data_IF_301352940439
#
_entry.id   IF_301352940439
#
_cell.length_a   1.000
_cell.length_b   1.000
_cell.length_c   1.000
_cell.angle_alpha   90.00
_cell.angle_beta   90.00
_cell.angle_gamma   90.00
#
_symmetry.space_group_name_H-M   'P 1'
#
loop_
_entity.id
_entity.type
_entity.pdbx_description
1 polymer ?
#
# COMPACT_ATOMS: atom_id res chain seq x y z
N UNK A 1 20.42 13.13 10.94
CA UNK A 1 21.44 12.10 11.63
C UNK A 1 20.71 10.87 11.87
N UNK A 2 19.86 10.47 12.02
CA UNK A 2 18.81 8.87 11.40
C UNK A 2 18.85 8.01 9.88
N UNK A 3 18.85 8.94 9.67
CA UNK A 3 19.18 8.17 8.12
C UNK A 3 20.00 6.95 7.69
N UNK A 4 21.16 7.11 8.82
CA UNK A 4 22.82 6.23 8.74
C UNK A 4 21.94 5.34 10.10
N UNK A 5 21.20 5.09 10.61
CA UNK A 5 20.52 4.12 11.56
C UNK A 5 19.36 3.35 10.66
N UNK A 6 18.54 4.02 10.18
CA UNK A 6 17.32 3.55 9.20
C UNK A 6 17.82 3.80 7.94
N UNK A 7 18.49 3.06 6.85
CA UNK A 7 18.41 2.85 5.86
C UNK A 7 16.99 2.97 5.01
N UNK A 8 16.41 4.09 4.31
CA UNK A 8 15.09 3.68 3.74
C UNK A 8 14.95 1.92 2.60
N UNK A 9 14.19 1.61 2.45
CA UNK A 9 14.40 0.09 1.54
C UNK A 9 13.05 0.09 1.28
N UNK A 10 13.28 -0.48 -0.12
CA UNK A 10 12.28 -0.95 -1.07
C UNK A 10 10.87 -1.88 -0.09
N UNK A 11 10.05 -1.28 -0.34
CA UNK A 11 8.45 -2.39 0.53
C UNK A 11 8.63 -3.56 -0.07
N UNK A 12 8.67 -3.79 -1.26
CA UNK A 12 8.65 -5.10 -1.95
C UNK A 12 9.66 -6.24 -1.84
N UNK A 13 11.06 -5.77 -2.06
CA UNK A 13 11.74 -6.87 -2.23
C UNK A 13 13.39 -6.40 -1.44
N UNK A 14 13.03 -5.17 -0.42
CA UNK A 14 14.33 -4.78 0.38
C UNK A 14 15.22 -4.21 0.64
N UNK A 15 15.67 -4.18 -0.48
CA UNK A 15 17.01 -3.40 -1.39
C UNK A 15 16.62 -2.10 -1.23
N UNK A 16 18.13 -1.49 -0.65
CA UNK A 16 17.91 0.22 -0.63
C UNK A 16 17.48 1.02 -1.35
N UNK A 17 16.66 2.13 -1.48
CA UNK A 17 15.99 3.20 -2.20
C UNK A 17 15.32 4.05 -1.13
N UNK A 18 15.51 5.25 -1.73
CA UNK A 18 14.35 6.37 -1.13
C UNK A 18 13.88 6.43 -1.32
N UNK A 19 12.98 5.75 -2.62
CA UNK A 19 11.68 5.75 -3.00
C UNK A 19 10.65 4.19 -2.05
N UNK A 20 9.34 4.79 -2.48
CA UNK A 20 8.69 3.38 -1.72
C UNK A 20 8.53 2.11 -2.51
N UNK A 21 9.04 1.92 -3.41
CA UNK A 21 9.49 1.09 -4.29
C UNK A 21 10.68 1.31 -5.17
N UNK A 22 11.72 0.60 -5.24
CA UNK A 22 12.75 0.62 -6.36
C UNK A 22 12.30 0.26 -7.51
N UNK A 23 12.93 1.04 -8.71
CA UNK A 23 13.08 1.20 -10.41
C UNK A 23 12.01 0.20 -10.58
N UNK A 24 13.00 -1.39 -10.46
CA UNK A 24 12.33 -2.57 -11.07
C UNK A 24 11.37 -2.96 -10.59
N UNK A 25 10.67 -2.77 -8.92
CA UNK A 25 9.23 -3.34 -8.26
C UNK A 25 8.42 -2.29 -8.46
N UNK A 26 8.49 -1.17 -8.75
CA UNK A 26 7.99 -0.09 -9.71
C UNK A 26 7.17 -0.45 -10.68
N UNK A 27 8.06 -0.62 -12.21
CA UNK A 27 7.60 -0.96 -13.24
C UNK A 27 6.50 -2.69 -13.01
N UNK A 28 6.34 -3.27 -12.04
CA UNK A 28 4.89 -4.21 -11.74
C UNK A 28 3.53 -3.63 -10.99
N UNK A 29 3.66 -2.58 -10.70
CA UNK A 29 2.60 -1.67 -10.55
C UNK A 29 1.62 -1.51 -12.14
N UNK A 30 0.81 -1.75 -11.67
CA UNK A 30 -0.60 -1.44 -12.74
C UNK A 30 -2.13 -0.82 -12.10
N UNK A 31 -1.91 0.56 -12.35
CA UNK A 31 -3.19 1.35 -12.30
C UNK A 31 -4.54 0.80 -12.21
N UNK A 32 -5.14 0.68 -10.95
CA UNK A 32 -6.28 0.37 -11.24
C UNK A 32 -6.97 1.73 -11.95
N UNK A 33 -8.45 1.31 -13.09
CA UNK A 33 -9.29 1.87 -13.55
C UNK A 33 -10.02 2.62 -13.04
N UNK A 34 -10.59 3.46 -13.20
CA UNK A 34 -11.99 4.21 -12.21
C UNK A 34 -12.61 3.36 -11.12
N UNK A 35 -13.55 3.88 -10.33
CA UNK A 35 -14.45 3.09 -9.60
C UNK A 35 -14.94 2.54 -10.14
N UNK A 36 -15.52 1.39 -9.04
CA UNK A 36 -16.76 0.92 -9.62
C UNK A 36 -17.92 1.05 -8.35
N UNK A 37 -19.06 1.00 -9.04
CA UNK A 37 -20.37 0.92 -7.90
C UNK A 37 -20.45 -0.50 -7.90
N UNK A 38 -20.56 -0.97 -6.06
CA UNK A 38 -21.01 -2.20 -6.17
C UNK A 38 -21.75 -2.16 -4.71
N UNK A 39 -23.12 -2.58 -4.37
CA UNK A 39 -23.99 -2.43 -3.83
C UNK A 39 -23.25 -3.91 -2.23
N UNK A 40 -23.62 -3.65 -1.07
CA UNK A 40 -23.99 -2.39 -0.73
C UNK A 40 -23.88 -0.89 -0.61
N UNK A 41 -22.58 -1.11 -0.77
CA UNK A 41 -21.12 0.17 -1.28
C UNK A 41 -21.94 0.97 -2.33
N UNK A 42 -21.48 2.23 -2.02
CA UNK A 42 -21.92 2.76 -3.59
C UNK A 42 -20.71 2.62 -4.53
N UNK A 43 -19.14 2.61 -3.50
CA UNK A 43 -18.54 3.05 -4.96
C UNK A 43 -16.87 2.02 -4.43
N UNK A 44 -16.58 1.66 -4.88
CA UNK A 44 -15.10 0.61 -4.36
C UNK A 44 -13.80 1.33 -5.70
N UNK A 45 -13.19 2.57 -4.63
CA UNK A 45 -11.83 2.58 -5.45
C UNK A 45 -10.49 2.22 -5.40
N UNK A 46 -9.59 1.78 -5.95
CA UNK A 46 -7.98 1.78 -5.17
C UNK A 46 -7.09 2.36 -6.28
N UNK A 47 -6.11 2.97 -6.01
CA UNK A 47 -5.09 3.54 -6.97
C UNK A 47 -4.50 2.55 -8.01
N UNK A 48 -4.15 1.09 -7.24
CA UNK A 48 -3.52 -0.04 -7.73
C UNK A 48 -4.21 -1.27 -8.23
N UNK A 49 -4.26 -2.25 -8.72
CA UNK A 49 -4.33 -3.54 -9.20
C UNK A 49 -3.55 -4.51 -7.97
N UNK A 50 -4.12 -5.17 -7.45
CA UNK A 50 -3.24 -6.31 -6.34
C UNK A 50 -2.51 -7.07 -7.30
N UNK A 51 -1.49 -6.95 -7.53
CA UNK A 51 -0.08 -7.57 -7.67
C UNK A 51 1.24 -7.45 -7.96
N UNK A 52 2.03 -8.38 -8.57
CA UNK A 52 3.64 -7.64 -8.10
C UNK A 52 4.20 -7.44 -7.07
N UNK A 53 4.53 -6.22 -7.56
CA UNK A 53 5.67 -6.08 -6.05
C UNK A 53 4.62 -5.66 -4.69
N UNK A 54 3.15 -4.67 -5.06
CA UNK A 54 2.32 -4.67 -4.44
C UNK A 54 1.88 -5.86 -3.27
N UNK A 55 1.86 -6.90 -4.30
CA UNK A 55 1.51 -7.87 -3.33
C UNK A 55 2.50 -8.24 -2.14
N UNK A 56 3.78 -8.15 -3.09
CA UNK A 56 4.49 -8.86 -1.94
C UNK A 56 4.99 -8.10 -0.56
N UNK A 57 5.04 -6.26 -1.43
CA UNK A 57 4.92 -5.35 -0.02
C UNK A 57 3.46 -5.36 1.17
N UNK A 58 2.04 -5.76 0.65
CA UNK A 58 1.20 -6.08 1.43
C UNK A 58 1.47 -7.16 2.53
N UNK A 59 1.95 -7.98 1.63
CA UNK A 59 2.00 -9.45 2.35
C UNK A 59 3.51 -9.44 3.34
N UNK A 60 4.39 -8.66 3.09
CA UNK A 60 5.04 -8.44 3.86
C UNK A 60 4.70 -7.66 5.14
N UNK A 61 3.97 -7.49 4.89
CA UNK A 61 3.51 -5.85 6.30
C UNK A 61 2.13 -6.66 7.10
N UNK A 62 1.52 -7.71 6.14
CA UNK A 62 0.84 -8.57 6.56
C UNK A 62 1.15 -9.98 7.44
N UNK A 63 2.43 -10.43 7.10
CA UNK A 63 2.57 -11.85 7.76
C UNK A 63 4.10 -11.50 8.16
N UNK A 64 4.76 -10.95 7.73
CA UNK A 64 6.34 -10.74 8.61
C UNK A 64 6.23 -9.82 9.71
N UNK A 65 5.20 -9.20 9.61
CA UNK A 65 5.53 -7.90 11.15
C UNK A 65 6.97 -6.95 10.53
N UNK A 66 6.68 -6.54 9.19
CA UNK A 66 7.38 -5.62 8.38
C UNK A 66 6.45 -4.11 8.79
N UNK A 67 6.16 -3.77 9.80
CA UNK A 67 5.26 -2.59 9.83
C UNK A 67 6.09 -1.39 9.18
N UNK A 68 7.20 -1.20 9.21
CA UNK A 68 8.18 -0.35 8.82
C UNK A 68 7.17 0.29 7.31
N UNK A 69 6.95 -1.10 6.35
CA UNK A 69 6.51 -0.85 4.92
C UNK A 69 5.33 -0.43 4.65
N UNK A 70 4.56 -0.18 5.78
CA UNK A 70 3.21 0.41 5.87
C UNK A 70 3.51 2.25 5.68
N UNK A 71 4.69 2.49 6.24
CA UNK A 71 5.11 3.90 6.05
C UNK A 71 5.97 3.91 4.81
N UNK A 72 6.36 3.28 4.58
CA UNK A 72 7.03 3.04 2.67
C UNK A 72 6.08 3.39 1.95
N UNK A 73 5.02 2.45 1.91
CA UNK A 73 4.02 2.66 0.93
C UNK A 73 2.86 3.76 0.70
N UNK A 74 2.66 4.46 1.98
CA UNK A 74 1.26 4.97 2.23
C UNK A 74 1.56 6.31 1.07
N UNK A 75 2.73 7.24 0.53
CA UNK A 75 2.72 7.88 -0.46
C UNK A 75 1.79 7.78 -1.63
N UNK A 76 2.11 6.05 -1.79
CA UNK A 76 1.17 5.65 -3.10
C UNK A 76 -0.78 5.16 -3.04
N UNK A 77 -0.73 5.36 -1.65
CA UNK A 77 -2.12 5.74 -1.49
C UNK A 77 -2.64 7.17 -1.53
N UNK A 78 -1.74 7.60 -0.81
CA UNK A 78 -2.12 9.36 -0.32
C UNK A 78 -3.45 10.30 -1.13
N UNK A 79 -2.80 10.27 -2.33
CA UNK A 79 -3.73 11.05 -3.25
C UNK A 79 -4.99 10.81 -3.42
N UNK A 80 -5.25 9.22 -3.01
CA UNK A 80 -6.44 8.90 -3.55
C UNK A 80 -7.74 9.26 -2.52
N UNK A 81 -6.56 8.98 -1.27
CA UNK A 81 -7.02 9.34 0.16
C UNK A 81 -7.38 10.86 0.44
N UNK A 82 -6.45 11.61 -0.24
CA UNK A 82 -6.54 12.92 0.00
C UNK A 82 -7.92 13.69 -0.42
N UNK A 83 -7.96 12.96 -1.77
CA UNK A 83 -9.42 13.13 -2.54
C UNK A 83 -10.49 12.50 -1.93
N UNK A 84 -10.84 11.85 -1.48
CA UNK A 84 -12.00 10.70 -0.77
C UNK A 84 -12.20 11.79 1.02
N UNK A 85 -11.28 11.90 1.19
CA UNK A 85 -11.34 12.84 2.25
C UNK A 85 -11.88 14.39 2.31
N UNK A 86 -11.57 14.61 0.87
CA UNK A 86 -12.30 16.21 0.21
C UNK A 86 -13.62 16.20 0.14
N UNK A 87 -14.26 14.95 0.05
CA UNK A 87 -15.69 14.59 -1.31
C UNK A 87 -16.11 14.78 0.09
N UNK A 88 -15.93 13.68 1.51
CA UNK A 88 -17.15 13.45 2.49
C UNK A 88 -16.02 13.45 4.19
N UNK A 89 -16.86 13.45 5.28
CA UNK A 89 -15.98 12.98 6.38
C UNK A 89 -16.09 11.52 5.83
N UNK A 90 -14.54 11.49 6.52
CA UNK A 90 -14.14 10.09 6.19
C UNK A 90 -13.60 9.21 7.74
N UNK A 91 -13.75 8.30 7.73
CA UNK A 91 -13.26 7.69 8.34
C UNK A 91 -12.04 6.28 7.90
N UNK A 92 -11.32 5.94 9.12
CA UNK A 92 -10.25 4.76 8.72
C UNK A 92 -10.89 3.55 9.46
N UNK A 93 -11.18 2.42 8.38
CA UNK A 93 -11.55 1.29 9.12
C UNK A 93 -10.12 0.38 8.47
N UNK A 94 -9.15 -0.50 9.78
CA UNK A 94 -8.04 -1.34 9.86
C UNK A 94 -8.93 -2.60 9.12
N UNK A 95 -8.35 -3.29 8.53
CA UNK A 95 -9.06 -4.54 8.07
C UNK A 95 -8.00 -5.13 8.75
N UNK A 96 -8.15 -6.26 9.77
CA UNK A 96 -7.51 -7.18 10.65
C UNK A 96 -7.04 -8.48 9.56
N UNK A 97 -5.66 -8.73 9.93
CA UNK A 97 -5.47 -10.32 9.00
C UNK A 97 -6.24 -10.94 9.88
N UNK A 98 -7.29 -11.80 9.45
CA UNK A 98 -8.03 -13.42 10.03
C UNK A 98 -7.25 -14.13 10.86
N UNK A 99 -6.62 -14.69 11.99
CA UNK A 99 -6.05 -15.44 12.18
C UNK A 99 -6.34 -17.20 11.57
N UNK A 100 -6.97 -17.32 10.77
CA UNK A 100 -6.73 -18.65 10.13
C UNK A 100 -5.73 -18.32 8.76
N UNK A 101 -5.24 -17.18 8.61
CA UNK A 101 -4.59 -16.87 7.36
C UNK A 101 -3.09 -17.10 7.34
N UNK A 102 -2.34 -18.05 7.07
CA UNK A 102 -1.26 -18.56 6.35
C UNK A 102 -0.63 -18.00 5.57
N UNK A 103 0.68 -17.82 5.16
CA UNK A 103 1.36 -17.82 3.87
C UNK A 103 1.45 -19.01 3.28
#
# INVERSE_FOLDING_TARGET
MLSWLFRPQCAACGVLSDAPLCEGCALSLVEAGPSRAVRPLDEIATPWRFGGALASAIRRLKFTGATHVARTVAPLWSPLLAAAALASDAVVVPVPLHWRRRL
#
